data_IF_342480645699
#
_entry.id   IF_342480645699
#
_cell.length_a   1.000
_cell.length_b   1.000
_cell.length_c   1.000
_cell.angle_alpha   90.00
_cell.angle_beta   90.00
_cell.angle_gamma   90.00
#
_symmetry.space_group_name_H-M   'P 1'
#
loop_
_entity.id
_entity.type
_entity.pdbx_description
1 polymer ?
#
# COMPACT_ATOMS: atom_id res chain seq x y z
N UNK A 1 19.65 25.67 3.22
CA UNK A 1 17.86 24.55 3.99
C UNK A 1 18.61 22.96 3.63
N UNK A 2 18.55 22.49 5.59
CA UNK A 2 18.87 21.04 5.16
C UNK A 2 17.52 19.91 4.30
N UNK A 3 17.99 18.89 3.42
CA UNK A 3 17.18 18.03 3.13
C UNK A 3 16.16 17.81 4.19
N UNK A 4 15.19 17.47 3.90
CA UNK A 4 14.07 16.81 5.35
C UNK A 4 14.26 15.20 4.58
N UNK A 5 14.72 14.69 5.44
CA UNK A 5 15.12 13.42 5.47
C UNK A 5 13.51 12.43 4.60
N UNK A 6 13.64 11.60 3.73
CA UNK A 6 12.32 10.90 3.58
C UNK A 6 12.34 10.06 4.74
N UNK A 7 10.69 10.79 4.93
CA UNK A 7 10.03 9.95 6.13
C UNK A 7 9.32 8.45 5.40
N UNK A 8 10.23 7.73 5.01
CA UNK A 8 10.01 6.15 4.46
C UNK A 8 9.16 5.87 5.74
N UNK A 9 7.58 5.95 5.19
CA UNK A 9 6.99 4.97 6.70
C UNK A 9 7.53 4.16 7.07
N UNK A 10 8.14 3.55 7.79
CA UNK A 10 8.27 2.22 8.21
C UNK A 10 7.50 1.57 8.80
N UNK A 11 6.86 0.44 7.33
CA UNK A 11 5.61 -0.10 7.63
C UNK A 11 5.79 -1.45 8.90
N UNK A 12 7.22 -1.51 8.93
CA UNK A 12 7.53 -2.59 10.19
C UNK A 12 7.00 -2.39 11.76
N UNK A 13 6.86 -0.97 11.72
CA UNK A 13 6.62 -0.42 13.18
C UNK A 13 4.71 -0.32 13.11
N UNK A 14 4.22 -0.52 12.20
CA UNK A 14 2.96 -0.14 11.92
C UNK A 14 2.17 -1.72 12.91
N UNK A 15 1.50 -1.22 14.09
CA UNK A 15 1.12 -2.32 14.76
C UNK A 15 -0.75 -2.11 14.15
N UNK A 16 -1.62 -3.13 13.81
CA UNK A 16 -2.80 -3.32 14.00
C UNK A 16 -3.60 -3.13 14.94
N UNK A 17 -4.37 -2.31 15.18
CA UNK A 17 -5.68 -2.26 16.41
C UNK A 17 -6.05 -3.93 16.34
N UNK A 18 -6.34 -4.33 16.92
CA UNK A 18 -7.01 -5.71 17.24
C UNK A 18 -8.53 -5.31 17.13
N UNK A 19 -9.01 -4.34 17.61
CA UNK A 19 -10.25 -3.77 17.92
C UNK A 19 -10.89 -2.77 16.59
N UNK A 20 -9.97 -2.78 15.66
CA UNK A 20 -10.50 -2.50 14.45
C UNK A 20 -11.25 -3.24 13.77
N UNK A 21 -12.44 -3.42 13.47
CA UNK A 21 -13.63 -4.11 12.66
C UNK A 21 -13.08 -3.93 11.19
N UNK A 22 -12.85 -5.51 10.83
CA UNK A 22 -11.96 -5.64 9.75
C UNK A 22 -13.58 -5.36 8.71
N UNK A 23 -13.11 -4.61 7.85
CA UNK A 23 -13.74 -4.32 6.20
C UNK A 23 -13.31 -5.46 5.17
N UNK A 24 -12.85 -5.71 5.08
CA UNK A 24 -12.24 -6.83 4.56
C UNK A 24 -13.50 -7.22 3.46
N UNK A 25 -14.34 -7.69 4.38
CA UNK A 25 -15.96 -8.06 2.90
C UNK A 25 -16.56 -7.24 2.69
N UNK A 26 -16.11 -5.83 3.19
CA UNK A 26 -17.56 -4.85 2.52
C UNK A 26 -17.42 -4.76 1.36
N UNK A 27 -18.23 -5.19 0.41
CA UNK A 27 -18.27 -5.01 -0.95
C UNK A 27 -17.89 -2.87 -1.53
N UNK A 28 -17.94 -2.65 -1.09
CA UNK A 28 -17.12 -0.86 -1.16
C UNK A 28 -15.30 -1.07 -1.27
N UNK A 29 -14.84 -1.66 0.04
CA UNK A 29 -13.69 -1.42 0.37
C UNK A 29 -13.34 -2.47 -1.21
N UNK A 30 -13.80 -3.82 -1.05
CA UNK A 30 -13.52 -4.87 -2.20
C UNK A 30 -13.13 -4.06 -3.58
N UNK A 31 -13.93 -3.55 -3.72
CA UNK A 31 -14.21 -2.83 -5.14
C UNK A 31 -13.09 -2.12 -5.49
N UNK A 32 -12.67 -1.35 -4.36
CA UNK A 32 -11.86 -0.28 -3.94
C UNK A 32 -10.48 -1.04 -4.52
N UNK A 33 -10.11 -1.93 -3.47
CA UNK A 33 -9.09 -2.76 -3.45
C UNK A 33 -8.77 -3.27 -4.82
N UNK A 34 -9.76 -4.14 -5.66
CA UNK A 34 -9.43 -4.27 -6.89
C UNK A 34 -9.08 -3.54 -7.63
N UNK A 35 -9.62 -2.29 -8.38
CA UNK A 35 -9.24 -1.19 -8.77
C UNK A 35 -8.30 -0.57 -8.56
N UNK A 36 -7.79 -0.33 -6.96
CA UNK A 36 -6.00 0.01 -6.72
C UNK A 36 -5.32 -1.17 -7.35
N UNK A 37 -5.41 -2.22 -6.97
CA UNK A 37 -4.25 -3.35 -7.78
C UNK A 37 -4.42 -3.40 -9.14
N UNK A 38 -5.55 -2.80 -10.21
CA UNK A 38 -5.65 -3.31 -11.65
C UNK A 38 -4.26 -2.17 -11.83
N UNK A 39 -5.16 -0.74 -11.58
CA UNK A 39 -3.50 0.65 -11.83
C UNK A 39 -2.49 0.68 -11.73
N UNK A 40 -2.13 -0.03 -10.31
CA UNK A 40 -0.57 -0.45 -9.74
C UNK A 40 -0.44 -1.41 -10.46
N UNK A 41 -0.85 -2.41 -11.21
CA UNK A 41 -0.17 -3.78 -12.01
C UNK A 41 0.89 -3.42 -12.82
N UNK A 42 0.20 -2.46 -14.09
CA UNK A 42 1.93 -2.31 -14.67
C UNK A 42 3.07 -1.30 -13.74
N UNK A 43 2.76 -0.32 -12.79
CA UNK A 43 3.66 0.15 -12.72
C UNK A 43 4.52 -0.93 -11.33
N UNK A 44 4.11 -1.62 -11.19
CA UNK A 44 4.69 -3.21 -9.95
C UNK A 44 5.73 -3.91 -11.07
N UNK A 45 5.07 -4.09 -12.49
CA UNK A 45 5.81 -4.90 -13.36
C UNK A 45 7.10 -4.19 -13.72
N UNK A 46 6.97 -2.81 -14.06
CA UNK A 46 8.19 -2.11 -14.37
C UNK A 46 8.78 -1.35 -13.46
N UNK A 47 8.79 -1.74 -11.68
CA UNK A 47 9.56 -2.18 -10.81
C UNK A 47 10.38 -3.05 -10.79
N UNK A 48 9.51 -4.16 -11.22
CA UNK A 48 10.28 -5.35 -11.04
C UNK A 48 11.73 -5.84 -11.91
N UNK A 49 11.24 -4.77 -13.16
CA UNK A 49 12.13 -5.09 -14.40
C UNK A 49 13.35 -4.09 -14.18
N UNK A 50 12.98 -3.07 -13.87
CA UNK A 50 14.23 -2.20 -13.15
C UNK A 50 15.30 -2.96 -12.00
N UNK A 51 14.60 -3.72 -11.23
CA UNK A 51 15.04 -3.71 -9.79
C UNK A 51 16.11 -4.93 -10.26
N UNK A 52 16.52 -5.92 -11.43
CA UNK A 52 17.05 -6.42 -12.10
C UNK A 52 18.22 -6.51 -12.90
#
# INVERSE_FOLDING_TARGET
MKPKENDLFDLSKVKVNPNLKSHANDPFVVRKVEEARRVLAPYLKELAEKAK
#
